data_IF_971493095028
#
_entry.id   IF_971493095028
#
_cell.length_a   1.000
_cell.length_b   1.000
_cell.length_c   1.000
_cell.angle_alpha   90.00
_cell.angle_beta   90.00
_cell.angle_gamma   90.00
#
_symmetry.space_group_name_H-M   'P 1'
#
loop_
_entity.id
_entity.type
_entity.pdbx_description
1 polymer ?
#
# COMPACT_ATOMS: atom_id res chain seq x y z
N UNK A 1 -7.23 2.44 -29.48
CA UNK A 1 -6.83 3.50 -28.49
C UNK A 1 -5.80 2.81 -27.31
N UNK A 2 -4.44 3.16 -27.82
CA UNK A 2 -3.38 2.83 -27.45
C UNK A 2 -3.08 3.17 -26.07
N UNK A 3 -2.57 2.08 -24.45
CA UNK A 3 -2.78 2.50 -23.34
C UNK A 3 -1.46 3.86 -23.53
N UNK A 4 -1.90 4.86 -22.94
CA UNK A 4 -0.32 5.95 -23.26
C UNK A 4 0.05 5.88 -22.09
N UNK A 5 0.11 5.15 -21.13
CA UNK A 5 1.00 4.91 -20.02
C UNK A 5 1.74 3.99 -19.54
N UNK A 6 1.46 2.58 -20.98
CA UNK A 6 1.94 1.31 -21.36
C UNK A 6 2.46 0.94 -22.26
N UNK A 7 3.36 0.32 -22.52
CA UNK A 7 3.78 -0.27 -24.07
C UNK A 7 4.14 -1.94 -23.87
N UNK A 8 4.13 -2.45 -25.25
CA UNK A 8 4.66 -3.77 -25.54
C UNK A 8 5.76 -3.67 -25.56
N UNK A 9 6.68 -4.68 -24.99
CA UNK A 9 8.18 -5.07 -24.71
C UNK A 9 8.05 -6.15 -26.39
N UNK A 10 9.08 -6.06 -27.00
CA UNK A 10 9.43 -7.12 -27.73
C UNK A 10 9.91 -8.90 -27.27
N UNK A 11 9.75 -8.45 -26.25
CA UNK A 11 9.74 -9.63 -24.79
C UNK A 11 8.31 -10.45 -24.80
N UNK A 12 7.07 -9.92 -25.12
CA UNK A 12 5.90 -9.98 -25.02
C UNK A 12 5.20 -9.27 -23.57
N UNK A 13 6.20 -9.03 -22.60
CA UNK A 13 5.51 -8.07 -21.36
C UNK A 13 5.21 -6.79 -21.91
N UNK A 14 3.66 -6.36 -20.78
CA UNK A 14 3.67 -4.98 -20.88
C UNK A 14 4.41 -4.36 -19.54
N UNK A 15 4.58 -3.26 -20.01
CA UNK A 15 5.95 -2.61 -18.74
C UNK A 15 5.12 -1.04 -18.99
N UNK A 16 4.88 -0.29 -17.70
CA UNK A 16 4.74 1.16 -17.87
C UNK A 16 6.06 2.10 -18.54
N UNK A 17 5.72 2.84 -18.94
CA UNK A 17 6.33 3.83 -20.23
C UNK A 17 6.81 5.09 -18.64
N UNK A 18 7.87 5.62 -18.83
CA UNK A 18 8.48 6.61 -18.01
C UNK A 18 7.30 7.24 -17.31
N UNK A 19 6.22 8.04 -18.12
CA UNK A 19 4.98 8.93 -17.95
C UNK A 19 4.06 7.97 -16.73
N UNK A 20 3.82 6.93 -17.56
CA UNK A 20 3.22 5.73 -16.59
C UNK A 20 3.86 5.46 -14.84
N UNK A 21 5.34 5.16 -15.32
CA UNK A 21 5.62 5.02 -13.74
C UNK A 21 5.36 6.33 -13.00
N UNK A 22 6.13 7.60 -13.12
CA UNK A 22 6.05 8.65 -12.73
C UNK A 22 4.30 9.06 -12.17
N UNK A 23 3.50 9.22 -12.62
CA UNK A 23 2.25 9.16 -12.37
C UNK A 23 1.54 7.92 -11.25
N UNK A 24 2.15 6.37 -11.56
CA UNK A 24 1.52 5.58 -10.20
C UNK A 24 2.29 6.18 -9.05
N UNK A 25 3.44 6.34 -9.33
CA UNK A 25 4.45 7.19 -7.52
C UNK A 25 3.86 8.00 -7.10
N UNK A 26 3.42 9.06 -7.93
CA UNK A 26 2.86 9.90 -7.17
C UNK A 26 1.64 9.94 -6.80
N UNK A 27 0.54 8.33 -7.33
CA UNK A 27 -0.76 8.25 -7.04
C UNK A 27 -0.27 7.39 -5.92
N UNK A 28 0.87 6.70 -5.37
CA UNK A 28 0.99 5.55 -4.45
C UNK A 28 1.34 6.36 -3.15
N UNK A 29 2.10 7.56 -3.00
CA UNK A 29 2.81 8.42 -2.06
C UNK A 29 1.82 9.58 -1.99
N UNK A 30 0.83 9.73 -2.66
CA UNK A 30 -0.35 10.26 -2.06
C UNK A 30 -1.49 9.86 -1.58
N UNK A 31 -1.96 8.07 -2.00
CA UNK A 31 -2.26 7.06 -1.39
C UNK A 31 -1.77 6.77 0.18
N UNK A 32 -0.60 6.64 0.15
CA UNK A 32 0.01 6.64 1.46
C UNK A 32 -0.29 7.70 2.58
N UNK A 33 -0.48 8.95 2.84
CA UNK A 33 -0.40 10.07 3.28
C UNK A 33 -2.13 9.92 3.35
N UNK A 34 -2.81 9.50 3.02
CA UNK A 34 -4.59 8.99 3.52
C UNK A 34 -4.19 8.69 4.63
N UNK A 35 -5.34 9.47 5.69
CA UNK A 35 -5.92 9.03 6.62
C UNK A 35 -6.72 7.79 6.63
N UNK A 36 -6.38 6.90 6.97
CA UNK A 36 -7.38 5.39 7.35
C UNK A 36 -7.75 4.88 8.54
N UNK A 37 -9.04 4.23 8.83
CA UNK A 37 -9.58 4.33 9.71
C UNK A 37 -8.95 2.86 10.59
N UNK A 38 -7.97 2.74 11.70
CA UNK A 38 -7.84 1.27 12.30
C UNK A 38 -9.18 0.63 13.01
N UNK A 39 -9.16 -0.47 13.18
CA UNK A 39 -9.69 -1.62 13.81
C UNK A 39 -9.92 -1.29 15.03
N UNK A 40 -9.02 -0.64 15.52
CA UNK A 40 -8.37 -0.62 17.06
C UNK A 40 -9.31 0.99 17.60
N UNK A 41 -10.10 1.74 16.67
CA UNK A 41 -10.54 2.62 16.72
C UNK A 41 -9.19 4.35 16.62
N UNK A 42 -8.57 4.13 16.33
CA UNK A 42 -7.59 5.59 16.32
C UNK A 42 -8.04 5.23 14.09
N UNK A 43 -7.68 6.73 13.97
CA UNK A 43 -6.86 6.84 12.62
C UNK A 43 -5.55 7.27 12.33
N UNK A 44 -5.24 7.31 11.29
CA UNK A 44 -3.65 7.50 10.91
C UNK A 44 -3.21 7.19 9.12
N UNK A 45 -2.18 7.90 8.70
CA UNK A 45 -1.91 7.66 7.42
C UNK A 45 -1.86 6.24 7.04
N UNK A 46 -2.17 5.81 5.84
CA UNK A 46 -2.30 4.98 5.85
C UNK A 46 -0.28 3.97 5.45
N UNK A 47 0.12 5.09 5.01
CA UNK A 47 2.10 4.43 5.28
C UNK A 47 1.92 4.31 7.00
N UNK A 48 1.66 4.70 7.64
CA UNK A 48 1.78 4.72 8.95
C UNK A 48 1.18 3.54 9.36
N UNK A 49 -0.30 2.88 8.81
CA UNK A 49 -0.54 1.63 9.63
C UNK A 49 0.17 0.55 9.02
N UNK A 50 0.80 0.40 8.00
CA UNK A 50 2.10 -0.76 7.97
C UNK A 50 2.85 -1.08 9.11
N UNK A 51 3.45 0.04 9.83
CA UNK A 51 4.27 0.30 10.66
C UNK A 51 3.57 -0.44 12.02
N UNK A 52 2.59 -0.04 12.00
CA UNK A 52 1.45 -0.62 13.55
C UNK A 52 1.31 -1.89 13.33
N UNK A 53 1.26 -2.45 11.82
CA UNK A 53 1.14 -3.97 11.73
C UNK A 53 2.44 -4.31 12.09
N UNK A 54 3.38 -3.85 11.50
CA UNK A 54 4.76 -4.59 11.74
C UNK A 54 4.92 -4.92 13.61
N UNK A 55 4.71 -3.74 14.14
CA UNK A 55 4.87 -3.94 15.58
C UNK A 55 3.81 -4.90 15.95
N UNK A 56 2.59 -4.86 15.81
CA UNK A 56 1.36 -5.77 16.38
C UNK A 56 2.09 -7.36 15.90
N UNK A 57 2.62 -7.25 14.48
CA UNK A 57 3.28 -8.72 14.82
C UNK A 57 4.34 -9.47 15.22
N UNK A 58 5.22 -8.10 15.38
CA UNK A 58 6.46 -7.99 16.40
C UNK A 58 6.00 -8.56 17.70
N UNK A 59 5.00 -8.24 18.17
CA UNK A 59 4.24 -8.19 20.21
C UNK A 59 3.60 -9.66 20.03
N UNK A 60 2.75 -9.56 19.06
CA UNK A 60 2.85 -10.94 18.96
C UNK A 60 3.55 -12.30 18.92
N UNK A 61 4.65 -12.42 18.24
CA UNK A 61 5.99 -13.00 18.14
C UNK A 61 6.65 -13.01 19.53
N UNK A 62 6.37 -12.13 20.26
CA UNK A 62 7.21 -12.34 21.53
C UNK A 62 5.84 -12.50 22.79
N UNK A 63 5.04 -13.10 22.37
CA UNK A 63 3.95 -13.34 23.13
C UNK A 63 3.23 -12.46 24.31
N UNK A 64 3.36 -11.04 23.46
CA UNK A 64 2.64 -9.98 24.51
C UNK A 64 1.61 -9.85 23.90
N UNK A 65 0.48 -10.34 22.96
CA UNK A 65 -0.64 -10.26 22.22
C UNK A 65 -0.86 -11.20 21.38
N UNK A 66 -2.29 -11.34 20.95
CA UNK A 66 -2.71 -11.65 19.47
C UNK A 66 -2.51 -10.86 18.80
N UNK A 67 -2.34 -11.91 17.24
CA UNK A 67 -2.09 -10.94 16.26
C UNK A 67 -3.33 -10.84 15.45
N UNK A 68 -3.85 -9.58 15.30
CA UNK A 68 -5.08 -9.48 13.98
C UNK A 68 -4.74 -8.80 12.92
N UNK A 69 -4.80 -9.32 11.56
CA UNK A 69 -5.34 -8.70 10.40
C UNK A 69 -5.49 -6.79 9.82
N UNK A 70 -5.44 -6.54 9.52
CA UNK A 70 -5.33 -4.76 9.28
C UNK A 70 -6.79 -5.05 8.23
N UNK A 71 -7.68 -5.31 8.26
CA UNK A 71 -8.89 -5.47 7.22
C UNK A 71 -9.12 -4.00 7.10
N UNK A 72 -8.96 -3.85 5.55
CA UNK A 72 -9.78 -2.36 5.17
C UNK A 72 -11.39 -2.51 4.94
N UNK A 73 -12.15 -2.52 6.21
CA UNK A 73 -13.73 -2.48 6.05
C UNK A 73 -14.52 -1.06 5.63
N UNK A 74 -14.85 -1.73 4.45
CA UNK A 74 -15.86 -0.60 4.00
C UNK A 74 -17.32 -0.02 4.65
#
# INVERSE_FOLDING_TARGET
MGCTHAGQRSSGGVYLNEEGRRRLIQLFEERLLEGVSHPLGFRKPLGETIEVQAQRLKAALLGRGEYTPFYLWR
#
